data_IF_659717601420
#
_entry.id   IF_659717601420
#
_cell.length_a   1.000
_cell.length_b   1.000
_cell.length_c   1.000
_cell.angle_alpha   90.00
_cell.angle_beta   90.00
_cell.angle_gamma   90.00
#
_symmetry.space_group_name_H-M   'P 1'
#
loop_
_entity.id
_entity.type
_entity.pdbx_description
1 polymer ?
#
# COMPACT_ATOMS: atom_id res chain seq x y z
N UNK A 1 8.12 6.48 -4.20
CA UNK A 1 7.39 5.92 -3.14
C UNK A 1 7.10 7.08 -1.98
N UNK A 2 6.27 6.70 -1.01
CA UNK A 2 5.65 7.21 0.03
C UNK A 2 5.42 5.69 1.13
N UNK A 3 6.31 6.59 2.35
CA UNK A 3 6.44 5.54 3.45
C UNK A 3 5.71 6.20 4.52
N UNK A 4 4.17 5.47 5.24
CA UNK A 4 4.35 6.15 6.60
C UNK A 4 3.80 4.64 7.53
N UNK A 5 3.86 5.09 8.63
CA UNK A 5 4.24 3.82 9.53
C UNK A 5 2.91 3.07 9.58
N UNK A 6 3.15 1.55 9.07
CA UNK A 6 2.13 0.62 8.67
C UNK A 6 1.36 0.56 7.09
N UNK A 7 1.87 1.58 6.49
CA UNK A 7 0.98 1.19 4.92
C UNK A 7 2.32 2.10 3.93
N UNK A 8 2.44 1.82 2.95
CA UNK A 8 3.36 2.05 1.81
C UNK A 8 2.12 2.52 0.67
N UNK A 9 2.72 3.65 -0.29
CA UNK A 9 2.13 3.49 -1.51
C UNK A 9 3.38 4.17 -2.35
N UNK A 10 3.48 3.19 -3.37
CA UNK A 10 4.58 3.37 -4.68
C UNK A 10 3.94 3.75 -6.13
N UNK A 11 4.44 4.94 -6.82
CA UNK A 11 4.53 4.68 -8.19
C UNK A 11 5.28 4.25 -8.86
N UNK A 12 5.07 3.45 -9.87
CA UNK A 12 6.21 3.11 -10.66
C UNK A 12 6.10 3.75 -12.52
N UNK A 13 6.89 3.89 -12.98
CA UNK A 13 7.17 4.21 -14.29
C UNK A 13 8.08 3.28 -14.83
N UNK A 14 7.77 2.80 -16.19
CA UNK A 14 9.16 2.12 -17.03
C UNK A 14 9.75 3.16 -17.68
N UNK A 15 11.23 3.14 -17.14
CA UNK A 15 12.25 4.49 -18.04
C UNK A 15 12.67 3.68 -19.39
N UNK A 16 12.91 3.07 -19.99
CA UNK A 16 12.58 2.50 -21.41
C UNK A 16 11.75 1.60 -22.19
N UNK A 17 10.74 1.75 -23.02
CA UNK A 17 10.41 3.01 -23.24
C UNK A 17 9.79 3.53 -22.09
N UNK A 18 10.09 5.17 -22.09
CA UNK A 18 10.09 5.77 -20.99
C UNK A 18 8.55 5.91 -20.87
N UNK A 19 8.08 5.89 -19.72
CA UNK A 19 5.86 6.60 -19.25
C UNK A 19 5.36 4.83 -18.98
N UNK A 20 4.65 4.31 -19.03
CA UNK A 20 3.89 3.35 -18.21
C UNK A 20 3.92 1.98 -19.35
N UNK A 21 4.42 0.99 -18.49
CA UNK A 21 4.39 -0.20 -19.36
C UNK A 21 3.73 -1.84 -18.96
N UNK A 22 4.04 -2.49 -19.48
CA UNK A 22 3.32 -3.77 -18.96
C UNK A 22 4.23 -4.08 -17.43
N UNK A 23 5.24 -3.79 -17.45
CA UNK A 23 5.87 -4.40 -16.21
C UNK A 23 5.40 -3.06 -14.81
N UNK A 24 5.20 -1.94 -15.21
CA UNK A 24 4.27 -1.34 -14.32
C UNK A 24 2.91 -2.29 -13.26
N UNK A 25 2.36 -2.10 -14.70
CA UNK A 25 1.08 -3.51 -13.93
C UNK A 25 1.24 -4.53 -13.79
N UNK A 26 2.28 -5.71 -14.03
CA UNK A 26 2.43 -6.46 -13.64
C UNK A 26 2.72 -6.56 -12.10
N UNK A 27 3.84 -5.47 -11.78
CA UNK A 27 3.83 -4.99 -10.20
C UNK A 27 3.09 -4.43 -9.49
N UNK A 28 1.98 -3.81 -10.81
CA UNK A 28 0.54 -3.75 -9.02
C UNK A 28 0.17 -5.07 -9.05
N UNK A 29 0.08 -5.68 -9.82
CA UNK A 29 -0.49 -7.01 -9.89
C UNK A 29 0.08 -7.98 -8.21
N UNK A 30 1.56 -8.00 -8.54
CA UNK A 30 2.47 -8.38 -7.43
C UNK A 30 2.05 -7.71 -6.08
N UNK A 31 2.11 -6.82 -6.12
CA UNK A 31 1.88 -5.86 -4.86
C UNK A 31 0.72 -6.47 -4.19
N UNK A 32 -0.49 -6.33 -4.73
CA UNK A 32 -1.50 -6.74 -4.49
C UNK A 32 -1.97 -7.81 -3.67
N UNK A 33 -1.42 -9.72 -4.68
CA UNK A 33 -1.18 -10.56 -4.60
C UNK A 33 -0.62 -11.11 -2.91
N UNK A 34 0.94 -10.04 -2.94
CA UNK A 34 1.72 -10.18 -1.76
C UNK A 34 1.14 -9.50 -0.33
N UNK A 35 0.45 -8.65 -0.88
CA UNK A 35 -0.72 -7.68 0.08
C UNK A 35 -1.45 -8.75 0.55
N UNK A 36 -2.42 -9.10 -0.11
CA UNK A 36 -3.22 -10.38 0.28
C UNK A 36 -2.46 -11.77 1.31
N UNK A 37 -1.02 -12.11 0.85
CA UNK A 37 -1.26 -12.86 1.31
C UNK A 37 -0.66 -12.70 2.58
N UNK A 38 -0.20 -11.04 3.04
CA UNK A 38 0.64 -10.72 4.17
C UNK A 38 -0.76 -10.45 5.25
N UNK A 39 -1.97 -10.20 4.99
CA UNK A 39 -2.80 -10.02 5.18
C UNK A 39 -2.92 -8.41 5.77
N UNK A 40 -2.83 -8.15 4.51
CA UNK A 40 -2.91 -6.42 4.70
C UNK A 40 -4.04 -5.89 4.83
N UNK A 41 -4.48 -4.75 5.33
CA UNK A 41 -5.90 -4.13 5.59
C UNK A 41 -5.72 -2.74 5.33
N UNK A 42 -7.20 -1.99 5.09
CA UNK A 42 -7.20 -0.63 4.28
C UNK A 42 -6.91 -0.08 5.35
N UNK A 43 -6.31 1.25 5.09
CA UNK A 43 -5.98 2.04 6.39
C UNK A 43 -6.42 2.61 7.43
N UNK A 44 -8.11 2.75 6.94
CA UNK A 44 -8.96 3.09 8.13
C UNK A 44 -9.38 1.52 8.95
N UNK A 45 -8.72 0.62 8.51
CA UNK A 45 -9.04 -0.44 9.04
C UNK A 45 -7.53 -1.02 10.15
N UNK A 46 -6.54 -0.12 9.88
CA UNK A 46 -5.39 -0.77 10.78
C UNK A 46 -5.70 -0.17 12.58
N UNK A 47 -5.14 -1.23 13.04
CA UNK A 47 -4.89 -0.68 14.37
C UNK A 47 -4.02 -0.68 14.61
N UNK A 48 -4.39 1.01 15.08
CA UNK A 48 -2.79 2.13 15.87
C UNK A 48 -3.37 1.80 17.15
N UNK A 49 -1.96 1.80 17.67
CA UNK A 49 -1.43 2.37 19.30
C UNK A 49 -2.35 3.41 19.43
N UNK A 50 -3.01 3.42 20.19
CA UNK A 50 -4.32 4.72 20.95
C UNK A 50 -5.09 4.15 21.61
N UNK A 51 -5.93 5.38 22.24
CA UNK A 51 -6.89 5.08 23.01
C UNK A 51 -8.11 4.61 22.36
N UNK A 52 -9.04 3.20 22.41
CA UNK A 52 -10.36 3.47 21.33
C UNK A 52 -10.57 4.96 21.49
N UNK A 53 -11.73 4.79 19.97
CA UNK A 53 -12.57 5.87 19.63
C UNK A 53 -13.77 6.47 20.81
N UNK A 54 -13.90 5.36 22.18
CA UNK A 54 -15.12 5.87 22.98
C UNK A 54 -14.52 6.42 24.40
N UNK A 55 -13.25 6.23 24.52
CA UNK A 55 -12.24 6.97 25.32
C UNK A 55 -12.14 8.47 25.15
N UNK A 56 -12.61 8.98 24.62
CA UNK A 56 -12.93 10.84 24.50
C UNK A 56 -14.11 11.07 24.67
N UNK A 57 -14.63 11.18 25.92
CA UNK A 57 -15.54 12.14 26.99
C UNK A 57 -14.33 12.44 27.93
#
# INVERSE_FOLDING_TARGET
MITEFGSLTVFWTTHNPRGLSSKDTFMAKYCDDQAKLIGTVDQSEAQKCGPPPSSQV
#
